data_IF_118077764334
#
_entry.id   IF_118077764334
#
_cell.length_a   1.000
_cell.length_b   1.000
_cell.length_c   1.000
_cell.angle_alpha   90.00
_cell.angle_beta   90.00
_cell.angle_gamma   90.00
#
_symmetry.space_group_name_H-M   'P 1'
#
loop_
_entity.id
_entity.type
_entity.pdbx_description
1 polymer ?
#
# COMPACT_ATOMS: atom_id res chain seq x y z
N UNK A 1 43.15 -4.59 -6.67
CA UNK A 1 43.15 -5.68 -5.63
C UNK A 1 41.44 -5.50 -4.84
N UNK A 2 40.68 -6.32 -4.70
CA UNK A 2 39.47 -5.82 -3.70
C UNK A 2 39.95 -6.52 -3.14
N UNK A 3 39.89 -6.33 -1.51
CA UNK A 3 39.74 -7.02 -0.16
C UNK A 3 38.22 -7.34 0.03
N UNK A 4 38.24 -8.92 0.06
CA UNK A 4 36.84 -9.25 1.15
C UNK A 4 36.89 -9.68 1.82
N UNK A 5 36.53 -8.94 3.04
CA UNK A 5 36.24 -8.85 4.43
C UNK A 5 35.31 -10.21 4.67
N UNK A 6 35.06 -11.14 5.47
CA UNK A 6 34.89 -12.10 5.72
C UNK A 6 34.23 -11.88 7.26
N UNK A 7 33.10 -12.01 7.00
CA UNK A 7 32.64 -11.65 8.82
C UNK A 7 32.15 -13.21 9.05
N UNK A 8 31.94 -13.55 10.34
CA UNK A 8 31.86 -15.28 10.93
C UNK A 8 30.02 -14.97 11.46
N UNK A 9 29.47 -16.09 11.50
CA UNK A 9 28.39 -16.40 11.70
C UNK A 9 28.48 -17.30 12.81
N UNK A 10 27.72 -17.38 14.25
CA UNK A 10 27.68 -17.95 15.23
C UNK A 10 26.55 -19.34 14.57
N UNK A 11 27.15 -20.51 15.18
CA UNK A 11 26.28 -21.81 14.88
C UNK A 11 25.48 -21.83 16.07
N UNK A 12 24.35 -22.22 16.31
CA UNK A 12 23.82 -22.24 17.44
C UNK A 12 23.67 -23.96 17.39
N UNK A 13 24.21 -24.46 18.65
CA UNK A 13 24.14 -26.00 18.39
C UNK A 13 22.68 -26.46 19.25
N UNK A 14 21.97 -27.83 19.34
CA UNK A 14 20.98 -27.92 19.60
C UNK A 14 20.95 -28.48 21.00
N UNK A 15 19.94 -27.92 22.04
CA UNK A 15 20.04 -28.53 23.47
C UNK A 15 18.53 -29.69 23.27
N UNK A 16 18.51 -30.92 23.39
CA UNK A 16 17.70 -31.72 23.60
C UNK A 16 16.99 -31.75 24.72
N UNK A 17 15.50 -31.98 24.51
CA UNK A 17 14.62 -31.91 25.92
C UNK A 17 14.30 -33.65 26.01
N UNK A 18 14.57 -34.41 26.86
CA UNK A 18 13.92 -36.06 27.39
C UNK A 18 12.51 -35.49 28.71
N UNK A 19 11.90 -36.08 28.22
CA UNK A 19 10.16 -36.14 28.77
C UNK A 19 9.90 -36.64 30.14
N UNK A 20 9.23 -35.89 31.09
CA UNK A 20 9.47 -36.37 32.37
C UNK A 20 7.82 -36.72 32.89
N UNK A 21 7.54 -37.54 33.67
CA UNK A 21 6.16 -38.23 33.46
C UNK A 21 5.03 -37.60 34.24
N UNK A 22 3.62 -38.12 33.93
CA UNK A 22 2.34 -37.66 34.43
C UNK A 22 2.54 -38.63 36.00
N UNK A 23 1.21 -37.78 36.99
CA UNK A 23 0.32 -38.87 37.69
C UNK A 23 -0.49 -37.56 38.88
N UNK A 24 -1.50 -37.40 38.38
CA UNK A 24 -2.79 -38.33 38.88
C UNK A 24 -3.21 -37.67 40.12
N UNK A 25 -4.01 -36.81 40.63
CA UNK A 25 -5.22 -37.02 41.94
C UNK A 25 -6.32 -36.46 41.06
N UNK A 26 -7.30 -37.28 41.10
CA UNK A 26 -9.30 -37.07 40.88
C UNK A 26 -10.00 -36.77 42.20
N UNK A 27 -10.69 -35.57 41.63
CA UNK A 27 -11.94 -35.41 41.51
C UNK A 27 -12.35 -35.50 43.31
N UNK A 28 -13.58 -34.62 44.00
CA UNK A 28 -14.78 -34.40 43.71
C UNK A 28 -14.96 -32.73 44.30
N UNK A 29 -15.94 -32.44 43.41
CA UNK A 29 -17.11 -31.19 43.67
C UNK A 29 -17.32 -30.35 45.35
N UNK A 30 -17.19 -29.22 44.56
CA UNK A 30 -18.41 -28.45 45.85
C UNK A 30 -18.81 -27.05 44.79
N UNK A 31 -19.92 -27.46 44.26
CA UNK A 31 -20.86 -26.56 43.79
C UNK A 31 -20.75 -25.43 43.74
N UNK A 32 -20.86 -24.41 42.99
CA UNK A 32 -20.91 -22.88 43.62
C UNK A 32 -21.72 -22.47 41.85
N UNK A 33 -22.63 -22.66 42.01
CA UNK A 33 -23.43 -21.38 40.92
C UNK A 33 -22.97 -19.71 40.97
N UNK A 34 -22.27 -19.60 40.39
CA UNK A 34 -22.53 -18.09 39.38
C UNK A 34 -22.78 -18.07 38.59
N UNK A 35 -23.63 -17.59 38.56
CA UNK A 35 -24.89 -16.77 37.74
C UNK A 35 -23.73 -15.94 36.46
N UNK A 36 -24.63 -16.96 35.10
CA UNK A 36 -24.00 -16.18 33.98
C UNK A 36 -24.45 -15.08 33.74
N UNK A 37 -23.50 -13.78 33.89
CA UNK A 37 -24.46 -12.60 33.30
C UNK A 37 -24.10 -12.39 31.74
N UNK A 38 -25.53 -12.70 31.26
CA UNK A 38 -25.77 -12.28 30.20
C UNK A 38 -25.05 -11.14 29.63
N UNK A 39 -24.92 -10.76 28.23
CA UNK A 39 -23.95 -9.62 27.60
C UNK A 39 -25.01 -8.83 27.34
N UNK A 40 -25.46 -7.89 28.32
CA UNK A 40 -26.23 -6.34 28.10
C UNK A 40 -26.05 -5.79 26.84
N UNK A 41 -26.78 -6.55 25.77
CA UNK A 41 -26.87 -5.90 24.15
C UNK A 41 -26.66 -4.70 24.66
N UNK A 42 -25.80 -3.02 24.47
CA UNK A 42 -26.09 -1.96 24.95
C UNK A 42 -26.48 -1.38 23.79
N UNK A 43 -27.77 -1.11 23.16
CA UNK A 43 -28.63 -0.77 21.99
C UNK A 43 -27.48 0.87 22.26
N UNK A 44 -27.36 0.45 20.57
CA UNK A 44 -26.53 1.33 19.98
C UNK A 44 -27.17 2.91 20.36
N UNK A 45 -26.39 3.93 21.27
CA UNK A 45 -26.78 5.23 21.12
C UNK A 45 -26.95 6.06 19.42
N UNK A 46 -27.96 5.83 18.80
CA UNK A 46 -27.78 6.47 17.78
C UNK A 46 -27.94 8.28 18.24
N UNK A 47 -27.39 9.12 17.50
CA UNK A 47 -26.96 10.63 17.42
C UNK A 47 -28.19 10.92 17.11
N UNK A 48 -29.18 11.81 18.23
CA UNK A 48 -30.27 12.37 18.28
C UNK A 48 -30.19 14.16 17.74
N UNK A 49 -28.72 14.82 17.33
CA UNK A 49 -27.80 15.78 17.25
C UNK A 49 -28.52 16.19 15.81
N UNK A 50 -28.99 17.38 15.52
CA UNK A 50 -29.51 17.84 14.69
C UNK A 50 -28.63 17.95 13.43
N UNK A 51 -28.33 17.24 11.80
CA UNK A 51 -27.66 17.42 11.26
C UNK A 51 -27.47 18.71 10.59
N UNK A 52 -26.97 19.86 10.83
CA UNK A 52 -26.64 21.10 9.91
C UNK A 52 -25.83 20.26 8.67
N UNK A 53 -26.87 21.69 7.76
CA UNK A 53 -26.19 20.82 6.06
C UNK A 53 -24.46 21.54 6.29
N UNK A 54 -23.27 20.30 5.57
CA UNK A 54 -22.56 20.61 5.25
C UNK A 54 -21.78 22.09 4.38
N UNK A 55 -23.12 22.49 4.12
CA UNK A 55 -23.19 23.71 2.86
C UNK A 55 -23.94 24.46 2.96
N UNK A 56 -23.36 25.70 3.44
CA UNK A 56 -24.36 27.01 3.74
C UNK A 56 -25.44 27.59 2.63
N UNK A 57 -26.75 27.91 2.54
CA UNK A 57 -27.17 28.13 1.54
C UNK A 57 -27.24 29.13 0.53
N UNK A 58 -25.69 30.15 1.40
CA UNK A 58 -25.11 31.24 0.50
C UNK A 58 -24.05 30.70 -0.43
N UNK A 59 -23.99 29.38 -0.69
CA UNK A 59 -22.86 29.09 -1.60
C UNK A 59 -23.04 28.81 -3.04
N UNK A 60 -22.56 29.47 -3.69
CA UNK A 60 -22.38 29.86 -4.88
C UNK A 60 -21.39 29.60 -5.59
N UNK A 61 -21.82 27.93 -6.30
CA UNK A 61 -20.86 27.50 -7.07
C UNK A 61 -20.65 28.13 -8.10
N UNK A 62 -19.36 28.45 -8.53
CA UNK A 62 -19.35 28.91 -9.98
C UNK A 62 -18.85 27.82 -10.89
N UNK A 63 -19.91 26.97 -11.32
CA UNK A 63 -19.55 25.73 -12.58
C UNK A 63 -19.14 26.20 -13.35
N UNK A 64 -17.72 26.34 -13.52
CA UNK A 64 -16.88 26.20 -14.54
C UNK A 64 -16.86 25.04 -15.38
N UNK A 65 -18.20 25.94 -16.76
CA UNK A 65 -18.08 24.62 -17.85
C UNK A 65 -16.40 24.53 -18.08
N UNK A 66 -16.56 23.01 -17.93
CA UNK A 66 -15.48 22.08 -18.79
C UNK A 66 -15.19 22.73 -19.93
N UNK A 67 -14.72 23.13 -20.41
CA UNK A 67 -14.39 24.17 -21.94
C UNK A 67 -13.07 24.13 -21.84
N UNK A 68 -12.20 23.82 -21.45
CA UNK A 68 -10.97 22.62 -21.30
C UNK A 68 -10.88 21.62 -21.84
N UNK A 69 -12.11 20.63 -22.13
CA UNK A 69 -12.05 18.88 -22.06
C UNK A 69 -12.56 18.75 -23.56
N UNK A 70 -11.50 19.96 -24.84
CA UNK A 70 -12.11 19.75 -25.82
C UNK A 70 -10.68 19.59 -26.73
N UNK A 71 -9.47 19.78 -26.27
CA UNK A 71 -8.37 18.97 -26.61
C UNK A 71 -8.26 17.80 -26.63
N UNK A 72 -9.04 17.13 -27.32
CA UNK A 72 -9.21 15.56 -27.24
C UNK A 72 -7.72 14.60 -27.80
N UNK A 73 -6.84 15.31 -27.17
CA UNK A 73 -5.82 14.41 -27.14
C UNK A 73 -5.83 13.47 -25.72
N UNK A 74 -6.73 12.29 -26.20
CA UNK A 74 -6.90 11.21 -25.00
C UNK A 74 -5.56 11.08 -24.15
N UNK A 75 -4.99 10.91 -23.04
CA UNK A 75 -3.99 11.22 -22.95
C UNK A 75 -3.81 9.21 -22.87
N UNK A 76 -2.52 8.84 -23.48
CA UNK A 76 -2.45 7.20 -23.53
C UNK A 76 -2.70 6.38 -22.20
N UNK A 77 -3.25 5.60 -22.60
CA UNK A 77 -3.94 4.53 -21.19
C UNK A 77 -2.34 3.31 -21.24
N UNK A 78 -1.93 3.66 -22.11
CA UNK A 78 -0.91 2.39 -22.34
C UNK A 78 0.43 2.86 -23.05
N UNK A 79 1.54 2.35 -22.43
CA UNK A 79 2.91 2.60 -23.54
C UNK A 79 2.63 2.78 -24.91
N UNK A 80 1.90 1.18 -25.46
CA UNK A 80 2.03 1.23 -26.97
C UNK A 80 0.91 2.40 -27.49
N UNK A 81 -0.11 2.45 -26.96
CA UNK A 81 -0.59 3.92 -26.99
C UNK A 81 0.02 5.52 -27.97
N UNK A 82 1.10 5.41 -26.38
CA UNK A 82 1.97 6.50 -26.02
C UNK A 82 3.00 6.47 -27.68
N UNK A 83 3.46 5.26 -27.40
CA UNK A 83 4.29 5.14 -28.81
C UNK A 83 3.69 5.28 -30.20
N UNK A 84 2.27 5.07 -30.45
CA UNK A 84 1.53 4.77 -31.60
C UNK A 84 1.13 6.52 -31.98
N UNK A 85 1.02 7.44 -30.57
CA UNK A 85 1.09 8.71 -30.84
C UNK A 85 1.61 9.75 -31.76
N UNK A 86 0.75 10.77 -32.25
CA UNK A 86 1.89 11.62 -32.76
C UNK A 86 2.84 12.85 -31.79
N UNK A 87 2.12 12.30 -30.26
CA UNK A 87 3.07 12.55 -29.22
C UNK A 87 4.70 11.88 -29.28
N UNK A 88 4.70 10.50 -29.66
CA UNK A 88 5.29 9.55 -29.44
C UNK A 88 6.95 9.92 -28.75
N UNK A 89 7.44 11.07 -29.29
CA UNK A 89 8.82 11.80 -28.93
C UNK A 89 8.88 12.35 -27.54
N UNK A 90 7.75 13.05 -27.73
CA UNK A 90 7.18 14.01 -26.06
C UNK A 90 7.54 12.83 -24.83
N UNK A 91 6.59 11.91 -25.37
CA UNK A 91 6.74 10.56 -24.35
C UNK A 91 7.94 9.87 -23.81
N UNK A 92 8.54 10.14 -24.96
CA UNK A 92 9.88 8.84 -25.06
C UNK A 92 10.98 9.96 -24.09
N UNK A 93 10.70 10.87 -24.48
CA UNK A 93 11.59 11.99 -23.93
C UNK A 93 11.46 12.03 -22.35
N UNK A 94 10.01 12.38 -21.96
CA UNK A 94 9.81 12.31 -20.61
C UNK A 94 9.86 11.18 -19.77
N UNK A 95 9.93 9.71 -20.32
CA UNK A 95 10.11 8.91 -19.86
C UNK A 95 11.59 8.71 -19.34
N UNK A 96 12.12 9.17 -20.40
CA UNK A 96 14.20 8.58 -20.36
C UNK A 96 14.02 10.01 -19.55
N UNK A 97 14.10 11.35 -19.02
CA UNK A 97 13.86 12.03 -17.99
C UNK A 97 13.58 11.82 -17.01
N UNK A 98 12.38 10.86 -16.46
CA UNK A 98 12.21 10.61 -15.41
C UNK A 98 13.35 9.51 -15.08
N UNK A 99 13.19 8.47 -15.90
CA UNK A 99 14.46 7.52 -15.30
C UNK A 99 15.84 8.11 -15.27
N UNK A 100 16.21 9.08 -15.79
CA UNK A 100 17.76 9.68 -15.43
C UNK A 100 17.31 10.40 -14.51
N UNK A 101 16.34 11.10 -13.70
CA UNK A 101 16.15 11.92 -12.23
C UNK A 101 16.13 10.52 -11.39
N UNK A 102 16.02 9.45 -11.62
CA UNK A 102 15.94 8.22 -10.85
C UNK A 102 17.46 7.90 -10.25
N UNK A 103 18.73 8.02 -11.32
CA UNK A 103 19.68 7.87 -11.50
C UNK A 103 20.37 8.78 -10.80
N UNK A 104 20.01 10.11 -11.25
CA UNK A 104 20.75 11.43 -10.64
C UNK A 104 20.65 11.50 -9.20
N UNK A 105 19.28 11.38 -8.61
CA UNK A 105 18.76 11.36 -7.29
C UNK A 105 19.53 10.26 -6.34
N UNK A 106 19.92 9.39 -7.11
CA UNK A 106 20.64 7.93 -6.36
C UNK A 106 18.94 6.83 -5.84
N UNK A 107 18.65 7.17 -6.28
CA UNK A 107 17.00 6.47 -5.06
C UNK A 107 17.13 5.22 -5.45
N UNK A 108 17.49 4.57 -6.42
CA UNK A 108 17.58 3.05 -6.99
C UNK A 108 18.92 2.85 -7.49
N UNK A 109 18.96 1.63 -7.04
CA UNK A 109 20.36 0.50 -7.53
C UNK A 109 19.71 -0.51 -8.18
N UNK A 110 20.10 -0.56 -9.61
CA UNK A 110 19.88 -1.80 -10.41
C UNK A 110 20.74 -3.04 -9.62
N UNK A 111 19.28 -4.50 -9.01
CA UNK A 111 19.53 -5.60 -8.39
C UNK A 111 19.49 -6.39 -9.29
N UNK A 112 19.94 -7.76 -9.10
CA UNK A 112 19.46 -9.28 -9.62
C UNK A 112 18.57 -9.43 -8.24
N UNK A 113 17.33 -9.91 -9.04
CA UNK A 113 16.12 -10.58 -8.47
C UNK A 113 16.50 -11.68 -7.22
N UNK A 114 17.14 -12.00 -6.15
CA UNK A 114 17.15 -13.47 -4.99
C UNK A 114 16.04 -14.05 -5.45
N UNK A 115 17.29 -15.32 -5.53
CA UNK A 115 16.16 -16.43 -5.64
C UNK A 115 14.99 -17.13 -4.74
N UNK A 116 13.65 -17.12 -4.40
CA UNK A 116 12.42 -16.69 -4.05
C UNK A 116 11.69 -15.63 -3.80
N UNK A 117 12.46 -14.51 -4.33
CA UNK A 117 11.43 -13.38 -4.16
C UNK A 117 10.65 -12.77 -5.08
N UNK A 118 9.67 -12.14 -4.73
CA UNK A 118 8.80 -12.04 -5.95
C UNK A 118 8.87 -10.34 -6.20
N UNK A 119 9.16 -10.00 -7.82
CA UNK A 119 9.38 -8.80 -8.36
C UNK A 119 8.56 -7.97 -7.77
N UNK A 120 8.13 -6.70 -7.55
CA UNK A 120 8.09 -5.70 -7.13
C UNK A 120 7.54 -4.88 -8.80
N UNK A 121 6.25 -4.69 -9.42
CA UNK A 121 5.76 -4.34 -10.34
C UNK A 121 5.69 -2.60 -10.60
N UNK A 122 5.68 -1.99 -11.98
CA UNK A 122 5.79 -0.83 -12.11
C UNK A 122 4.77 -0.40 -13.15
N UNK A 123 4.09 0.96 -13.37
CA UNK A 123 3.00 1.15 -14.14
C UNK A 123 3.53 2.93 -14.26
N UNK A 124 3.67 2.71 -16.23
CA UNK A 124 3.59 3.96 -16.48
C UNK A 124 2.25 4.79 -16.63
N UNK A 125 1.89 5.79 -16.07
CA UNK A 125 0.90 6.66 -15.70
C UNK A 125 1.36 8.13 -17.05
N UNK A 126 0.48 8.12 -18.47
CA UNK A 126 0.87 9.41 -19.11
C UNK A 126 -0.65 10.43 -18.80
N UNK A 127 0.33 11.99 -18.87
CA UNK A 127 -0.38 12.88 -18.52
C UNK A 127 -0.25 13.87 -19.11
N UNK A 128 -1.11 14.35 -20.13
CA UNK A 128 -0.76 16.06 -21.17
C UNK A 128 -0.61 16.95 -20.14
N UNK A 129 0.36 17.79 -19.97
CA UNK A 129 0.22 19.01 -19.12
C UNK A 129 0.38 20.30 -20.47
N UNK A 130 -1.18 20.69 -20.52
CA UNK A 130 -1.54 22.41 -20.79
C UNK A 130 -1.00 24.00 -20.22
N UNK A 131 -0.50 24.08 -20.93
CA UNK A 131 -0.29 26.16 -20.36
C UNK A 131 -1.43 26.73 -20.33
N UNK A 132 -1.66 26.83 -19.35
CA UNK A 132 -2.80 27.93 -18.95
C UNK A 132 -2.24 29.71 -19.29
#
# INVERSE_FOLDING_TARGET
>A
QIQQVNVPIPHNEHINVEPGDNEQVTNEELINEQLIEEPQEAALRRSVRQKRPVISNDYVVYSVEHECDLSIDEDPVSFRQAMESNNSENWLNAMKEELKSMDDNKVWDLVELPKGSKRVGCKWVFKTKHDS
#
